data_IF_545728429247
#
_entry.id   IF_545728429247
#
_cell.length_a   1.000
_cell.length_b   1.000
_cell.length_c   1.000
_cell.angle_alpha   90.00
_cell.angle_beta   90.00
_cell.angle_gamma   90.00
#
_symmetry.space_group_name_H-M   'P 1'
#
loop_
_entity.id
_entity.type
_entity.pdbx_description
1 polymer ?
#
# COMPACT_ATOMS: atom_id res chain seq x y z
N UNK A 1 9.50 -26.64 0.45
CA UNK A 1 8.53 -25.72 -0.10
C UNK A 1 8.15 -24.96 1.47
N UNK A 2 8.30 -23.45 1.29
CA UNK A 2 8.09 -22.67 2.17
C UNK A 2 6.04 -21.90 1.24
N UNK A 3 5.37 -22.66 2.48
CA UNK A 3 3.55 -22.30 2.27
C UNK A 3 3.87 -20.65 2.71
N UNK A 4 3.90 -20.22 1.14
CA UNK A 4 3.94 -18.83 1.39
C UNK A 4 2.67 -18.23 1.04
N UNK A 5 2.48 -17.99 2.14
CA UNK A 5 0.97 -16.65 2.34
C UNK A 5 1.51 -15.52 1.66
N UNK A 6 0.20 -15.25 0.91
CA UNK A 6 0.20 -13.89 0.19
C UNK A 6 -0.01 -13.35 0.64
N UNK A 7 0.54 -11.92 0.30
CA UNK A 7 0.48 -10.50 1.18
C UNK A 7 -1.10 -9.87 1.60
N UNK A 8 -1.86 -10.89 0.54
CA UNK A 8 -3.41 -10.55 0.51
C UNK A 8 -3.94 -11.62 1.63
N UNK A 9 -3.30 -12.39 1.75
CA UNK A 9 -3.83 -13.58 2.40
C UNK A 9 -4.00 -15.45 1.64
N UNK A 10 -4.03 -14.68 0.27
CA UNK A 10 -4.37 -15.83 -0.68
C UNK A 10 -3.40 -16.94 -0.82
N UNK A 11 -3.92 -18.35 -0.70
CA UNK A 11 -3.11 -19.54 -0.18
C UNK A 11 -3.92 -20.53 -2.09
N UNK A 12 -2.65 -21.11 -2.15
CA UNK A 12 -2.14 -22.38 -3.11
C UNK A 12 -3.39 -23.71 -2.94
N UNK A 13 -4.70 -23.85 -3.62
CA UNK A 13 -5.04 -25.03 -2.80
C UNK A 13 -5.94 -25.93 -3.92
N UNK A 14 -6.06 -26.84 -3.95
CA UNK A 14 -6.63 -27.28 -5.23
C UNK A 14 -7.64 -27.19 -5.74
N UNK A 15 -7.86 -27.26 -7.08
CA UNK A 15 -8.86 -27.20 -7.91
C UNK A 15 -9.92 -27.71 -7.12
N UNK A 16 -10.24 -29.05 -6.98
CA UNK A 16 -11.25 -29.66 -6.62
C UNK A 16 -12.07 -29.37 -4.64
N UNK A 17 -11.08 -28.37 -4.28
CA UNK A 17 -11.66 -27.81 -3.29
C UNK A 17 -12.11 -26.62 -3.33
N UNK A 18 -11.62 -25.32 -4.37
CA UNK A 18 -12.30 -24.51 -5.22
C UNK A 18 -13.95 -25.03 -5.35
N UNK A 19 -13.51 -25.83 -6.22
CA UNK A 19 -14.61 -26.61 -6.82
C UNK A 19 -16.45 -27.11 -6.07
N UNK A 20 -15.72 -27.70 -4.87
CA UNK A 20 -16.62 -27.73 -3.44
C UNK A 20 -16.76 -26.79 -2.74
N UNK A 21 -16.79 -25.66 -2.83
CA UNK A 21 -16.49 -24.56 -2.06
C UNK A 21 -17.71 -24.02 -1.98
N UNK A 22 -18.80 -23.68 -1.78
CA UNK A 22 -19.99 -22.80 -1.34
C UNK A 22 -19.77 -21.27 -0.75
N UNK A 23 -19.73 -20.37 -1.45
CA UNK A 23 -19.76 -18.93 -1.45
C UNK A 23 -20.95 -18.33 -0.65
N UNK A 24 -20.75 -18.04 0.37
CA UNK A 24 -22.51 -17.51 1.02
C UNK A 24 -22.77 -16.02 0.41
N UNK A 25 -24.03 -16.27 0.26
CA UNK A 25 -24.84 -15.19 -0.31
C UNK A 25 -25.10 -13.84 0.97
N UNK A 26 -25.34 -12.78 -0.14
CA UNK A 26 -25.32 -11.69 1.13
C UNK A 26 -27.01 -11.71 1.77
N UNK A 27 -26.41 -11.94 3.02
CA UNK A 27 -28.07 -12.09 4.18
C UNK A 27 -28.99 -11.42 4.05
N UNK A 28 -28.87 -9.91 3.43
CA UNK A 28 -30.02 -9.52 3.13
C UNK A 28 -30.53 -9.23 1.29
N UNK A 29 -29.57 -9.57 0.79
CA UNK A 29 -30.00 -9.58 -1.07
C UNK A 29 -30.19 -10.82 -1.45
N UNK A 30 -29.35 -11.83 -0.58
CA UNK A 30 -28.75 -12.87 -2.00
C UNK A 30 -27.46 -12.76 -2.95
N UNK A 31 -26.96 -11.71 -3.18
CA UNK A 31 -26.05 -11.20 -3.95
C UNK A 31 -24.59 -11.65 -3.44
N UNK A 32 -23.55 -11.64 -4.51
CA UNK A 32 -22.49 -11.92 -4.37
C UNK A 32 -22.05 -11.19 -3.10
N UNK A 33 -20.56 -11.67 -2.37
CA UNK A 33 -19.92 -11.07 -1.47
C UNK A 33 -18.71 -10.40 -2.31
N UNK A 34 -18.29 -9.63 -1.84
CA UNK A 34 -16.83 -9.32 -2.32
C UNK A 34 -16.02 -8.92 -0.64
N UNK A 35 -14.78 -9.01 -0.83
CA UNK A 35 -13.80 -8.60 0.54
C UNK A 35 -13.58 -7.46 0.11
N UNK A 36 -13.75 -6.03 0.97
CA UNK A 36 -13.60 -4.86 1.08
C UNK A 36 -12.59 -4.12 0.96
N UNK A 37 -11.59 -4.73 -0.44
CA UNK A 37 -10.64 -4.37 -1.05
C UNK A 37 -10.26 -3.92 -2.30
N UNK A 38 -8.88 -3.65 -2.84
CA UNK A 38 -8.93 -2.49 -4.24
C UNK A 38 -8.52 -3.90 -5.41
N UNK A 39 -9.35 -4.66 -6.29
CA UNK A 39 -8.08 -5.38 -6.77
C UNK A 39 -6.76 -4.65 -8.04
N UNK A 40 -6.59 -5.46 -8.46
CA UNK A 40 -5.83 -4.94 -10.08
C UNK A 40 -6.91 -4.60 -10.71
N UNK A 41 -7.13 -3.61 -11.52
CA UNK A 41 -7.75 -3.01 -12.24
C UNK A 41 -9.37 -2.28 -11.54
N UNK A 42 -9.59 -2.89 -10.05
CA UNK A 42 -10.84 -1.95 -9.73
C UNK A 42 -9.83 -0.18 -9.41
N UNK A 43 -11.26 0.61 -9.25
CA UNK A 43 -10.59 1.91 -8.94
C UNK A 43 -10.45 2.14 -7.12
N UNK A 44 -9.71 2.83 -6.51
CA UNK A 44 -9.88 3.47 -5.71
C UNK A 44 -11.02 4.04 -5.45
N UNK A 45 -12.21 4.05 -4.26
CA UNK A 45 -12.62 4.39 -3.51
C UNK A 45 -12.58 6.16 -4.08
N UNK A 46 -13.47 7.02 -4.40
CA UNK A 46 -13.62 8.37 -5.06
C UNK A 46 -13.06 9.14 -2.98
N UNK A 47 -14.07 9.20 -2.19
CA UNK A 47 -13.69 9.11 -0.94
C UNK A 47 -12.34 9.47 -0.59
N UNK A 48 -11.70 8.53 -0.73
CA UNK A 48 -10.43 7.64 0.02
C UNK A 48 -9.33 8.93 -0.88
N UNK A 49 -9.70 8.55 -2.54
CA UNK A 49 -8.53 10.24 -2.83
C UNK A 49 -8.70 11.38 -2.74
N UNK A 50 -9.89 11.48 -1.93
CA UNK A 50 -10.55 12.99 -1.80
C UNK A 50 -9.51 13.43 -0.26
N UNK A 51 -9.54 12.53 0.50
CA UNK A 51 -9.00 12.42 1.92
C UNK A 51 -7.70 12.21 1.42
N UNK A 52 -6.56 11.85 0.59
CA UNK A 52 -5.43 11.67 0.59
C UNK A 52 -5.00 12.66 0.37
N UNK A 53 -5.57 13.43 -0.79
CA UNK A 53 -5.15 14.60 -1.66
C UNK A 53 -5.27 15.53 -0.71
N UNK A 54 -6.44 15.92 0.24
CA UNK A 54 -6.71 16.80 1.58
C UNK A 54 -5.29 16.35 2.27
N UNK A 55 -4.81 15.37 2.87
CA UNK A 55 -3.60 15.56 4.09
C UNK A 55 -2.73 15.27 3.21
N UNK A 56 -2.58 15.60 1.47
CA UNK A 56 -1.21 15.67 1.32
C UNK A 56 -0.89 17.11 1.21
N UNK A 57 -2.20 18.10 0.98
CA UNK A 57 -1.80 19.53 0.87
C UNK A 57 -1.70 20.02 2.30
N UNK A 58 -2.12 19.19 3.54
CA UNK A 58 -2.13 19.91 4.83
C UNK A 58 -0.81 19.73 5.42
N UNK A 59 0.31 18.54 4.97
CA UNK A 59 1.38 18.16 5.08
C UNK A 59 2.33 18.69 4.96
N UNK A 60 3.60 18.69 5.87
CA UNK A 60 4.83 19.54 5.29
C UNK A 60 5.98 18.87 4.59
N UNK A 61 5.41 17.37 3.97
CA UNK A 61 6.28 16.37 3.65
C UNK A 61 5.71 14.66 3.44
N UNK A 62 6.16 14.12 2.77
CA UNK A 62 5.87 12.98 2.75
C UNK A 62 6.68 11.18 3.06
N UNK A 63 6.73 10.62 4.29
CA UNK A 63 7.55 9.23 4.44
C UNK A 63 7.03 8.05 3.78
N UNK A 64 7.59 7.67 3.07
CA UNK A 64 6.97 5.96 2.25
C UNK A 64 8.32 5.18 3.04
N UNK A 65 7.20 4.22 3.58
CA UNK A 65 7.75 3.17 4.78
C UNK A 65 7.39 1.79 3.73
N UNK A 66 8.59 0.96 3.28
CA UNK A 66 8.54 -0.70 2.73
C UNK A 66 7.81 -0.42 1.58
N UNK A 67 7.66 0.20 0.86
CA UNK A 67 6.91 0.04 -0.78
C UNK A 67 7.89 0.37 -1.53
N UNK A 68 7.51 -0.26 -2.89
CA UNK A 68 8.75 -0.42 -4.04
C UNK A 68 8.21 0.81 -4.84
N UNK A 69 6.84 1.14 -4.52
CA UNK A 69 6.16 2.38 -5.20
C UNK A 69 5.70 1.74 -7.13
N UNK A 70 6.04 0.44 -7.02
CA UNK A 70 5.87 0.28 -8.67
C UNK A 70 4.35 0.04 -8.91
N UNK A 71 3.01 0.07 -8.12
CA UNK A 71 1.64 0.03 -8.38
C UNK A 71 1.29 1.98 -8.43
N UNK A 72 1.16 2.69 -9.39
CA UNK A 72 0.87 3.77 -9.37
C UNK A 72 0.13 4.72 -7.96
N UNK A 73 -1.26 4.12 -7.98
CA UNK A 73 -1.86 4.12 -6.65
C UNK A 73 -1.01 5.49 -5.48
N UNK A 74 -0.01 4.38 -5.08
CA UNK A 74 1.30 4.66 -4.09
C UNK A 74 2.18 5.93 -4.94
N UNK A 75 2.42 5.56 -5.54
CA UNK A 75 3.67 6.11 -6.41
C UNK A 75 3.20 7.80 -6.83
N UNK A 76 1.77 7.80 -7.22
CA UNK A 76 1.16 9.30 -7.53
C UNK A 76 1.48 10.39 -6.45
N UNK A 77 1.49 9.99 -5.00
CA UNK A 77 1.44 10.44 -3.60
C UNK A 77 2.52 11.07 -3.73
N UNK A 78 4.06 10.28 -3.61
CA UNK A 78 5.06 10.85 -4.34
C UNK A 78 5.59 11.79 -5.26
N UNK A 79 4.89 11.87 -6.71
CA UNK A 79 4.68 12.72 -7.57
C UNK A 79 4.05 14.13 -7.07
N UNK A 80 2.90 13.45 -6.30
CA UNK A 80 1.98 15.14 -6.17
C UNK A 80 2.73 15.70 -5.07
N UNK A 81 3.35 15.14 -4.31
CA UNK A 81 4.13 15.94 -2.97
C UNK A 81 5.11 16.24 -3.68
N UNK A 82 6.16 16.21 -4.08
CA UNK A 82 7.21 16.88 -4.98
C UNK A 82 6.34 17.80 -5.70
N UNK A 83 5.52 18.43 -6.75
CA UNK A 83 4.58 18.95 -7.52
C UNK A 83 4.61 20.47 -6.13
N UNK A 84 3.95 19.77 -5.20
CA UNK A 84 3.71 21.00 -4.14
C UNK A 84 5.17 21.68 -3.65
N UNK A 85 6.00 21.01 -3.92
CA UNK A 85 7.64 21.04 -3.60
C UNK A 85 8.06 20.87 -2.61
N UNK A 86 7.06 19.55 -1.73
CA UNK A 86 7.50 19.22 -0.50
C UNK A 86 8.44 17.99 -0.01
N UNK A 87 9.30 18.00 0.58
CA UNK A 87 10.38 17.05 1.07
C UNK A 87 9.82 15.79 0.95
N UNK A 88 10.27 14.47 0.29
CA UNK A 88 10.18 13.16 0.23
C UNK A 88 10.88 12.34 1.15
N UNK A 89 10.42 11.51 1.90
CA UNK A 89 11.91 10.57 2.74
C UNK A 89 11.46 9.19 2.64
N UNK A 90 12.30 8.41 2.34
CA UNK A 90 11.98 7.02 1.85
C UNK A 90 12.65 6.33 2.73
N UNK A 91 12.17 5.05 3.19
CA UNK A 91 12.82 3.89 4.34
C UNK A 91 12.46 2.44 3.03
N UNK A 92 13.33 1.85 2.50
CA UNK A 92 12.83 0.31 2.15
C UNK A 92 14.11 0.01 1.90
N UNK A 93 14.26 -1.47 1.83
CA UNK A 93 15.54 -2.14 1.76
C UNK A 93 15.88 -1.79 0.10
N UNK A 94 14.95 -2.07 -0.70
CA UNK A 94 15.42 -2.17 -1.88
C UNK A 94 15.27 -1.21 -2.82
N UNK A 95 15.53 -0.91 -4.12
CA UNK A 95 15.15 -0.03 -5.19
C UNK A 95 13.73 0.30 -5.15
N UNK A 96 12.96 2.03 -5.42
CA UNK A 96 11.70 2.34 -5.20
C UNK A 96 11.89 3.11 -6.46
N UNK A 97 10.42 2.90 -6.96
CA UNK A 97 10.46 3.14 -8.53
C UNK A 97 10.38 5.33 -8.38
N UNK A 98 10.43 5.68 -7.03
CA UNK A 98 10.35 6.87 -6.12
C UNK A 98 11.93 7.56 -5.94
N UNK A 99 12.78 6.74 -5.84
CA UNK A 99 14.46 6.92 -5.30
C UNK A 99 14.70 8.38 -6.01
N UNK A 100 14.06 8.92 -7.65
CA UNK A 100 14.60 9.94 -7.66
C UNK A 100 14.24 10.58 -7.67
N UNK A 101 13.05 10.79 -6.54
CA UNK A 101 12.06 11.97 -6.63
C UNK A 101 12.26 12.46 -4.64
N UNK A 102 13.27 11.13 -4.01
CA UNK A 102 13.19 11.64 -3.12
C UNK A 102 14.48 12.28 -2.25
N UNK A 103 13.95 12.89 -1.57
CA UNK A 103 15.51 13.99 -0.85
C UNK A 103 15.97 13.35 0.47
N UNK A 104 15.53 11.74 0.60
CA UNK A 104 16.35 11.34 1.42
C UNK A 104 16.08 9.89 1.68
N UNK A 105 16.63 9.01 1.28
CA UNK A 105 16.32 7.48 1.20
C UNK A 105 17.75 6.94 2.13
N UNK A 106 16.84 6.03 2.65
CA UNK A 106 17.57 4.74 3.80
C UNK A 106 16.98 3.53 3.40
N UNK A 107 17.94 2.57 2.74
CA UNK A 107 18.34 1.41 2.88
C UNK A 107 18.21 0.58 3.80
N UNK A 108 17.08 0.06 4.50
CA UNK A 108 17.06 -0.22 5.64
C UNK A 108 15.59 -1.15 6.16
N UNK A 109 15.52 -1.73 6.77
CA UNK A 109 14.27 -2.22 7.57
C UNK A 109 13.56 -1.30 8.11
N UNK A 110 12.43 -0.60 7.75
CA UNK A 110 11.77 -0.47 8.56
C UNK A 110 11.95 0.05 10.21
N UNK A 111 11.65 -1.47 10.85
CA UNK A 111 11.48 -1.63 12.08
C UNK A 111 12.39 -1.52 12.86
N UNK A 112 13.82 -1.09 12.36
CA UNK A 112 15.30 -0.89 12.59
C UNK A 112 15.46 0.48 12.67
N UNK A 113 14.42 1.87 12.11
CA UNK A 113 15.12 2.95 11.67
C UNK A 113 13.75 3.75 12.57
N UNK A 114 12.80 3.43 12.56
CA UNK A 114 11.62 3.87 13.11
C UNK A 114 11.99 4.34 14.27
N UNK A 115 11.91 3.58 15.59
CA UNK A 115 12.38 3.28 17.06
C UNK A 115 13.53 4.31 17.26
N UNK A 116 14.89 4.74 16.25
CA UNK A 116 15.51 5.56 16.08
C UNK A 116 15.32 6.76 16.08
N UNK A 117 14.54 7.39 15.61
CA UNK A 117 13.89 8.54 14.79
C UNK A 117 13.24 9.35 16.45
N UNK A 118 12.66 8.27 17.73
CA UNK A 118 12.38 9.01 18.66
C UNK A 118 13.36 8.69 20.15
N UNK A 119 14.37 8.52 19.53
CA UNK A 119 15.39 7.70 20.44
C UNK A 119 16.64 8.90 21.22
N UNK A 120 16.48 9.97 20.13
CA UNK A 120 16.99 11.39 20.59
C UNK A 120 15.70 12.31 21.63
N UNK A 121 15.79 12.26 22.56
CA UNK A 121 14.86 13.18 23.58
C UNK A 121 15.71 13.39 24.27
#
# INVERSE_FOLDING_TARGET
>A
MTDMLRPDGDVDIPQAAIDAFVVPPCPKCGGNLKPRIVFFGDNVPLKTIEEIVHWNCESDGLLVLGSSLLVFSGFRLVVQTKELGLPVAIVNIGPTRGDDYADLKISAKCGDIIPRLFATR
#
